data_IF_874670203361
#
_entry.id   IF_874670203361
#
_cell.length_a   1.000
_cell.length_b   1.000
_cell.length_c   1.000
_cell.angle_alpha   90.00
_cell.angle_beta   90.00
_cell.angle_gamma   90.00
#
_symmetry.space_group_name_H-M   'P 1'
#
loop_
_entity.id
_entity.type
_entity.pdbx_description
1 polymer ?
#
# COMPACT_ATOMS: atom_id res chain seq x y z
N UNK A 1 9.44 -2.37 -12.67
CA UNK A 1 8.61 -2.63 -11.50
C UNK A 1 7.23 -3.38 -11.88
N UNK A 2 7.30 -4.03 -10.90
CA UNK A 2 5.43 -4.99 -11.23
C UNK A 2 4.38 -4.04 -10.32
N UNK A 3 3.43 -4.04 -11.59
CA UNK A 3 2.27 -3.53 -12.01
C UNK A 3 1.23 -3.99 -10.87
N UNK A 4 0.48 -3.34 -9.98
CA UNK A 4 -0.33 -4.01 -9.07
C UNK A 4 -2.07 -3.51 -9.11
N UNK A 5 -3.18 -3.59 -8.35
CA UNK A 5 -3.91 -2.70 -8.68
C UNK A 5 -4.07 -1.60 -8.00
N UNK A 6 -2.89 -1.51 -6.78
CA UNK A 6 -2.60 -0.86 -6.13
C UNK A 6 -2.50 0.75 -6.72
N UNK A 7 -1.25 0.67 -7.90
CA UNK A 7 -0.98 1.45 -9.05
C UNK A 7 -1.72 1.42 -10.11
N UNK A 8 -2.94 1.04 -10.41
CA UNK A 8 -4.50 1.49 -11.45
C UNK A 8 -5.07 2.55 -10.17
N UNK A 9 -4.71 2.10 -8.72
CA UNK A 9 -5.85 3.02 -8.15
C UNK A 9 -5.43 4.67 -7.49
N UNK A 10 -4.24 4.69 -7.42
CA UNK A 10 -3.20 6.04 -6.63
C UNK A 10 -1.97 6.07 -7.88
N UNK A 11 -1.45 7.31 -7.64
CA UNK A 11 -0.08 7.57 -8.26
C UNK A 11 0.52 6.88 -7.54
N UNK A 12 2.09 6.26 -8.90
CA UNK A 12 2.84 5.53 -8.27
C UNK A 12 3.60 5.92 -6.76
N UNK A 13 3.75 7.21 -6.79
CA UNK A 13 4.52 7.49 -5.30
C UNK A 13 3.52 6.79 -3.98
N UNK A 14 2.13 7.39 -4.30
CA UNK A 14 1.42 7.17 -3.05
C UNK A 14 1.37 5.58 -2.97
N UNK A 15 0.87 4.72 -4.17
CA UNK A 15 0.35 3.42 -3.82
C UNK A 15 2.01 2.53 -3.42
N UNK A 16 3.19 3.02 -3.62
CA UNK A 16 4.22 2.59 -2.78
C UNK A 16 4.12 3.10 -1.69
N UNK A 17 3.99 4.20 -1.13
CA UNK A 17 4.30 4.55 0.13
C UNK A 17 3.18 3.72 0.97
N UNK A 18 2.03 3.85 0.59
CA UNK A 18 0.82 2.85 1.11
C UNK A 18 1.03 0.82 1.27
N UNK A 19 1.36 0.73 -0.11
CA UNK A 19 2.26 -0.57 0.25
C UNK A 19 3.49 -1.10 1.14
N UNK A 20 4.35 -0.06 1.35
CA UNK A 20 5.26 -0.29 2.49
C UNK A 20 4.93 -0.27 3.93
N UNK A 21 3.95 0.78 3.90
CA UNK A 21 3.55 1.28 5.33
C UNK A 21 2.47 0.31 5.72
N UNK A 22 1.09 0.11 4.87
CA UNK A 22 -0.03 -0.36 5.21
C UNK A 22 0.03 -1.51 5.11
N UNK A 23 0.66 -2.50 4.11
CA UNK A 23 0.71 -4.11 4.27
C UNK A 23 1.39 -4.43 5.85
N UNK A 24 2.36 -3.67 6.72
CA UNK A 24 3.35 -4.03 7.36
C UNK A 24 3.22 -2.94 8.65
N UNK A 25 1.67 -3.38 9.41
CA UNK A 25 1.60 -1.40 9.96
C UNK A 25 2.92 -1.50 11.43
N UNK A 26 3.16 -3.19 11.75
CA UNK A 26 4.11 -2.58 12.70
C UNK A 26 5.49 -2.18 12.13
N UNK A 27 5.82 -1.96 10.54
CA UNK A 27 7.13 -1.58 10.13
C UNK A 27 7.03 0.02 10.66
N UNK A 28 8.40 0.39 10.49
CA UNK A 28 8.74 1.53 10.98
C UNK A 28 10.18 2.34 9.61
N UNK A 29 9.59 3.02 8.57
CA UNK A 29 10.45 3.30 7.99
C UNK A 29 11.36 4.76 7.55
N UNK A 30 12.64 5.18 7.43
CA UNK A 30 12.67 5.86 6.98
C UNK A 30 12.67 6.58 5.39
N UNK A 31 13.19 7.98 5.09
CA UNK A 31 12.84 7.90 3.61
C UNK A 31 13.80 7.83 2.85
N UNK A 32 14.86 7.25 3.62
CA UNK A 32 15.68 6.44 2.45
C UNK A 32 15.76 5.08 2.10
N UNK A 33 14.87 4.61 3.62
CA UNK A 33 14.59 2.73 2.88
C UNK A 33 13.73 3.23 1.96
N UNK A 34 12.64 3.98 2.20
CA UNK A 34 10.99 4.33 1.18
C UNK A 34 11.80 4.11 -0.52
N UNK A 35 12.96 5.64 -0.45
CA UNK A 35 13.60 6.11 -1.70
C UNK A 35 13.90 4.41 -2.49
N UNK A 36 14.75 3.45 -1.82
CA UNK A 36 15.15 2.13 -2.17
C UNK A 36 14.66 1.25 -2.63
N UNK A 37 13.33 0.99 -1.48
CA UNK A 37 12.75 0.17 -1.86
C UNK A 37 11.20 0.19 -2.74
N UNK A 38 10.76 1.74 -3.01
CA UNK A 38 10.31 2.07 -4.31
C UNK A 38 10.74 2.07 -5.33
N UNK A 39 12.22 2.30 -5.03
CA UNK A 39 12.67 3.18 -6.52
C UNK A 39 12.41 4.43 -6.97
N UNK A 40 12.07 5.17 -6.10
CA UNK A 40 11.19 6.54 -6.76
C UNK A 40 12.53 7.40 -6.04
N UNK A 41 12.47 8.62 -6.58
CA UNK A 41 13.31 10.29 -6.57
C UNK A 41 12.76 10.10 -4.57
N UNK A 42 14.28 10.98 -4.06
CA UNK A 42 13.73 11.28 -2.64
C UNK A 42 12.57 12.24 -2.51
N UNK A 43 12.64 13.15 -3.58
CA UNK A 43 11.82 14.36 -3.65
C UNK A 43 10.76 14.21 -3.52
N UNK A 44 10.31 13.04 -4.52
CA UNK A 44 8.77 12.71 -5.28
C UNK A 44 8.45 11.94 -3.83
N UNK A 45 9.08 11.17 -2.96
CA UNK A 45 8.68 10.46 -1.64
C UNK A 45 8.62 11.56 -0.58
N UNK A 46 9.49 12.44 -0.23
CA UNK A 46 9.30 13.50 0.43
C UNK A 46 7.89 14.13 0.46
N UNK A 47 7.60 14.71 -0.57
CA UNK A 47 6.24 15.17 -1.24
C UNK A 47 5.24 14.12 -0.88
N UNK A 48 5.46 13.32 -1.26
CA UNK A 48 4.28 12.77 -0.91
C UNK A 48 3.29 11.90 0.45
N UNK A 49 5.02 12.24 1.33
CA UNK A 49 4.99 11.87 2.59
C UNK A 49 4.30 12.93 3.85
N UNK A 50 4.59 13.83 3.19
CA UNK A 50 4.12 15.28 3.81
C UNK A 50 2.73 15.25 3.34
N UNK A 51 2.01 15.09 2.61
CA UNK A 51 0.87 14.98 2.57
C UNK A 51 -0.19 14.03 2.94
N UNK A 52 0.53 12.78 3.22
CA UNK A 52 0.00 11.83 3.77
C UNK A 52 -0.28 12.08 5.04
N UNK A 53 1.56 12.24 5.77
CA UNK A 53 1.41 12.90 7.22
C UNK A 53 0.29 14.01 7.60
N UNK A 54 -0.21 15.10 6.67
CA UNK A 54 -1.08 16.30 6.88
C UNK A 54 -2.23 15.53 6.82
N UNK A 55 -2.97 14.24 6.49
CA UNK A 55 -4.44 13.40 6.47
C UNK A 55 -4.08 13.00 7.83
N UNK A 56 -3.11 12.56 7.86
CA UNK A 56 -3.25 12.13 9.20
C UNK A 56 -3.12 10.34 9.22
N UNK A 57 -2.66 10.22 8.30
CA UNK A 57 -3.20 8.67 7.13
C UNK A 57 -1.53 7.68 7.77
N UNK A 58 -0.54 8.71 7.86
CA UNK A 58 0.70 7.96 8.47
C UNK A 58 1.44 9.41 9.60
N UNK A 59 2.38 8.65 10.32
CA UNK A 59 2.85 9.81 11.33
C UNK A 59 3.99 9.30 11.20
N UNK A 60 5.01 10.12 11.97
CA UNK A 60 6.19 10.24 11.69
C UNK A 60 6.83 10.17 13.44
N UNK A 61 8.32 9.75 13.62
CA UNK A 61 8.62 10.24 14.84
C UNK A 61 10.37 10.29 14.42
N UNK A 62 11.38 11.15 14.75
CA UNK A 62 12.66 11.57 15.04
C UNK A 62 13.34 10.90 15.56
N UNK A 63 14.36 10.36 15.46
CA UNK A 63 15.74 10.06 16.70
C UNK A 63 16.70 10.77 17.05
N UNK A 64 16.46 11.81 16.24
CA UNK A 64 17.57 12.57 15.70
C UNK A 64 18.92 12.66 14.71
N UNK A 65 18.66 11.43 13.98
CA UNK A 65 18.97 11.33 13.12
C UNK A 65 18.41 10.92 12.03
N UNK A 66 17.40 10.15 12.22
CA UNK A 66 16.31 9.20 11.15
C UNK A 66 14.83 10.07 11.42
N UNK A 67 14.10 10.27 10.27
CA UNK A 67 12.75 10.28 10.58
C UNK A 67 12.32 9.37 10.43
N UNK A 68 11.54 8.63 10.89
CA UNK A 68 10.68 7.15 10.76
C UNK A 68 9.56 7.48 10.40
N UNK A 69 8.61 6.65 9.35
CA UNK A 69 6.61 6.92 9.26
C UNK A 69 6.78 5.31 9.22
N UNK A 70 5.35 5.44 9.72
CA UNK A 70 4.48 4.81 9.92
C UNK A 70 3.44 4.70 10.16
N UNK A 71 2.17 3.81 9.42
CA UNK A 71 0.87 3.92 9.12
C UNK A 71 0.01 4.70 10.52
N UNK A 72 -0.76 5.09 10.51
CA UNK A 72 -1.43 5.51 11.92
C UNK A 72 -2.66 4.35 11.93
N UNK A 73 -2.59 3.84 13.02
CA UNK A 73 -3.60 2.62 13.30
C UNK A 73 -4.99 3.27 14.15
N UNK A 74 -4.73 4.49 14.56
CA UNK A 74 -5.93 5.45 14.90
C UNK A 74 -6.82 6.15 13.86
N UNK A 75 -6.40 6.29 12.72
CA UNK A 75 -7.13 7.41 11.53
C UNK A 75 -8.13 6.39 11.90
N UNK A 76 -9.71 7.45 11.40
CA UNK A 76 -10.56 6.44 10.73
C UNK A 76 -11.00 5.34 10.16
N UNK A 77 -10.12 5.40 8.95
CA UNK A 77 -9.96 4.56 7.99
C UNK A 77 -9.24 4.13 7.29
N UNK A 78 -8.33 3.83 9.13
CA UNK A 78 -7.04 2.66 8.79
C UNK A 78 -7.25 1.09 8.49
N UNK A 79 -7.68 1.08 8.93
CA UNK A 79 -8.98 -0.61 8.63
C UNK A 79 -9.18 -1.17 7.16
N UNK A 80 -10.08 -0.21 6.76
CA UNK A 80 -10.56 -0.07 5.37
C UNK A 80 -9.44 0.02 4.89
N UNK A 81 -8.80 1.03 4.72
CA UNK A 81 -7.23 1.78 3.77
C UNK A 81 -6.51 0.45 3.56
N UNK A 82 -6.03 -0.37 5.01
CA UNK A 82 -5.11 -1.28 5.09
C UNK A 82 -5.98 -2.80 4.44
N UNK A 83 -6.86 -2.60 4.86
CA UNK A 83 -7.49 -3.76 3.75
C UNK A 83 -7.95 -3.48 2.50
N UNK A 84 -7.95 -2.33 1.97
CA UNK A 84 -7.62 -2.60 0.13
C UNK A 84 -5.79 -2.72 0.08
N UNK A 85 -5.23 -1.88 0.48
CA UNK A 85 -3.65 -2.00 0.34
C UNK A 85 -3.73 -3.22 -0.13
N UNK A 86 -3.50 -3.88 1.16
CA UNK A 86 -3.56 -5.42 0.98
C UNK A 86 -4.01 -6.23 -0.17
N UNK A 87 -5.32 -5.95 -0.40
CA UNK A 87 -5.78 -6.75 -0.90
C UNK A 87 -5.14 -6.04 -2.73
N UNK A 88 -5.35 -4.77 -2.76
CA UNK A 88 -4.73 -4.51 -4.18
C UNK A 88 -3.31 -4.38 -4.43
N UNK A 89 -2.39 -4.69 -3.37
CA UNK A 89 -1.01 -4.82 -3.73
C UNK A 89 -0.43 -6.51 -4.27
N UNK A 90 -1.33 -7.22 -4.54
CA UNK A 90 -1.12 -8.30 -5.15
C UNK A 90 -0.79 -7.79 -6.64
N UNK A 91 -0.12 -8.69 -7.18
CA UNK A 91 0.40 -8.31 -8.59
C UNK A 91 -1.00 -8.09 -9.66
N UNK A 92 -1.37 -7.32 -10.32
CA UNK A 92 -2.77 -7.86 -11.10
C UNK A 92 -2.39 -9.15 -12.35
N UNK A 93 -3.57 -9.91 -11.67
CA UNK A 93 -3.98 -11.09 -12.36
C UNK A 93 -4.82 -11.09 -13.26
N UNK A 94 -4.75 -12.10 -14.61
CA UNK A 94 -6.30 -12.21 -14.74
C UNK A 94 -7.32 -12.69 -14.31
N UNK A 95 -8.73 -12.41 -14.01
CA UNK A 95 -9.66 -13.08 -12.80
C UNK A 95 -9.69 -14.53 -13.32
N UNK A 96 -9.56 -15.42 -12.88
CA UNK A 96 -10.10 -16.67 -13.10
C UNK A 96 -11.14 -16.80 -12.86
N UNK A 97 -11.58 -16.12 -12.64
CA UNK A 97 -11.98 -16.01 -12.08
C UNK A 97 -12.94 -16.29 -11.61
N UNK A 98 -13.31 -15.78 -11.72
CA UNK A 98 -13.49 -16.31 -10.65
C UNK A 98 -14.17 -16.68 -10.17
N UNK A 99 -14.44 -16.73 -10.98
CA UNK A 99 -14.35 -17.76 -10.36
C UNK A 99 -15.07 -17.33 -9.92
N UNK A 100 -15.05 -16.99 -10.27
CA UNK A 100 -15.28 -17.94 -9.99
C UNK A 100 -15.18 -17.69 -9.76
N UNK A 101 -15.83 -17.40 -9.97
CA UNK A 101 -15.77 -18.13 -9.96
C UNK A 101 -15.83 -18.36 -9.65
N UNK A 102 -15.90 -18.57 -10.16
CA UNK A 102 -15.94 -19.08 -10.19
C UNK A 102 -16.44 -19.73 -9.61
N UNK A 103 -16.81 -19.44 -9.77
CA UNK A 103 -16.98 -20.32 -9.38
C UNK A 103 -17.02 -20.41 -9.23
N UNK A 104 -17.23 -20.31 -9.73
CA UNK A 104 -17.14 -21.20 -9.70
C UNK A 104 -17.58 -21.18 -9.49
N UNK A 105 -18.63 -21.70 -9.56
CA UNK A 105 -18.19 -22.79 -9.62
C UNK A 105 -18.48 -22.76 -9.15
N UNK A 106 -18.28 -22.48 -9.96
CA UNK A 106 -18.94 -22.64 -9.99
C UNK A 106 -19.24 -23.34 -9.61
N UNK A 107 -19.06 -23.36 -9.75
CA UNK A 107 -19.63 -24.48 -10.05
C UNK A 107 -19.68 -24.53 -9.58
N UNK A 108 -19.71 -24.20 -10.11
CA UNK A 108 -19.54 -24.79 -9.99
C UNK A 108 -19.93 -25.06 -10.27
N UNK A 109 -19.75 -24.19 -10.75
CA UNK A 109 -19.45 -25.47 -10.42
C UNK A 109 -19.83 -25.13 -10.28
N UNK A 110 -19.50 -25.18 -10.68
CA UNK A 110 -18.49 -25.72 -10.59
C UNK A 110 -18.82 -25.44 -10.24
N UNK A 111 -19.48 -25.55 -11.53
CA UNK A 111 -18.67 -25.93 -11.40
C UNK A 111 -18.82 -25.84 -11.31
N UNK A 112 -18.97 -26.57 -11.63
CA UNK A 112 -18.54 -26.69 -11.38
C UNK A 112 -18.66 -27.02 -11.25
#
# INVERSE_FOLDING_TARGET
>A
MRQTLLHGLFPQVRAEILRLLFTNPRTELYVRQLTRLSDLSLQTIQDELAKLEAARLIVSRSNGYHRFYRAESKHPLYATLRKLVVRASSPAKPQPKARGQRKARARRSEGQ
#
